data_IF_034639178068
#
_entry.id   IF_034639178068
#
_cell.length_a   1.000
_cell.length_b   1.000
_cell.length_c   1.000
_cell.angle_alpha   90.00
_cell.angle_beta   90.00
_cell.angle_gamma   90.00
#
_symmetry.space_group_name_H-M   'P 1'
#
loop_
_entity.id
_entity.type
_entity.pdbx_description
1 polymer ?
#
# COMPACT_ATOMS: atom_id res chain seq x y z
N UNK A 1 -11.89 4.05 10.09
CA UNK A 1 -12.20 5.19 8.92
C UNK A 1 -12.65 4.45 7.75
N UNK A 2 -13.75 4.66 6.82
CA UNK A 2 -13.86 4.13 5.38
C UNK A 2 -13.21 4.96 4.70
N UNK A 3 -12.75 4.19 3.77
CA UNK A 3 -12.15 4.79 2.88
C UNK A 3 -13.24 5.33 1.50
N UNK A 4 -13.00 6.63 0.84
CA UNK A 4 -13.48 6.41 -0.69
C UNK A 4 -12.39 6.44 -1.36
N UNK A 5 -12.47 5.71 -2.84
CA UNK A 5 -11.67 5.71 -3.85
C UNK A 5 -12.53 6.99 -4.94
N UNK A 6 -11.17 7.61 -5.25
CA UNK A 6 -12.18 8.25 -6.89
C UNK A 6 -12.00 7.46 -8.23
N UNK A 7 -11.18 6.92 -8.01
CA UNK A 7 -10.48 5.88 -9.37
C UNK A 7 -10.21 4.16 -8.75
N UNK A 8 -10.60 3.08 -9.47
CA UNK A 8 -10.09 1.62 -8.95
C UNK A 8 -9.99 1.20 -9.96
N UNK A 9 -8.43 0.85 -10.52
CA UNK A 9 -8.28 -0.01 -11.79
C UNK A 9 -7.93 -0.96 -11.65
N UNK A 10 -8.77 -2.04 -11.60
CA UNK A 10 -7.62 -3.68 -12.60
C UNK A 10 -6.66 -3.00 -13.92
N UNK A 11 -5.40 -3.81 -12.83
CA UNK A 11 -4.45 -3.62 -14.37
C UNK A 11 -3.83 -4.74 -14.06
N UNK A 12 -2.94 -5.48 -16.01
CA UNK A 12 -1.96 -6.12 -15.99
C UNK A 12 -0.78 -6.02 -14.94
N UNK A 13 -0.04 -6.64 -14.40
CA UNK A 13 1.61 -6.41 -13.94
C UNK A 13 2.38 -6.55 -14.83
N UNK A 14 2.45 -7.32 -16.13
CA UNK A 14 3.54 -7.48 -17.06
C UNK A 14 3.44 -6.01 -17.60
N UNK A 15 2.28 -6.20 -18.33
CA UNK A 15 2.08 -5.02 -18.85
C UNK A 15 1.68 -3.21 -19.03
N UNK A 16 1.51 -3.10 -18.01
CA UNK A 16 0.99 -1.95 -16.96
C UNK A 16 -0.76 -1.43 -17.84
N UNK A 17 -1.50 -2.44 -18.31
CA UNK A 17 -2.78 -2.13 -19.30
C UNK A 17 -3.82 -2.24 -18.44
N UNK A 18 -4.63 -0.61 -18.30
CA UNK A 18 -5.96 -1.44 -17.61
C UNK A 18 -6.82 -2.32 -18.16
N UNK A 19 -7.15 -3.02 -17.59
CA UNK A 19 -7.95 -4.46 -17.56
C UNK A 19 -9.26 -4.05 -17.56
N UNK A 20 -10.18 -3.09 -16.52
CA UNK A 20 -10.94 -2.86 -16.04
C UNK A 20 -10.92 -1.77 -15.05
N UNK A 21 -11.74 -0.24 -15.34
CA UNK A 21 -12.45 0.22 -14.45
C UNK A 21 -13.44 0.20 -13.09
N UNK A 22 -13.23 -0.14 -12.15
CA UNK A 22 -13.98 -0.91 -11.33
C UNK A 22 -14.80 0.08 -10.29
N UNK A 23 -16.01 -0.49 -10.30
CA UNK A 23 -17.21 0.27 -9.12
C UNK A 23 -16.92 0.44 -7.76
N UNK A 24 -16.96 1.25 -6.65
CA UNK A 24 -16.73 1.02 -5.30
C UNK A 24 -17.23 0.03 -5.05
N UNK A 25 -18.17 -1.06 -5.13
CA UNK A 25 -18.68 -2.26 -5.06
C UNK A 25 -17.72 -3.04 -4.92
N UNK A 26 -16.54 -3.02 -5.92
CA UNK A 26 -15.72 -3.84 -5.97
C UNK A 26 -14.71 -4.06 -4.86
N UNK A 27 -14.90 -2.87 -3.53
CA UNK A 27 -13.70 -2.74 -2.44
C UNK A 27 -14.60 -4.12 -1.60
N UNK A 28 -15.74 -4.64 -1.92
CA UNK A 28 -16.30 -5.11 -0.98
C UNK A 28 -15.74 -6.81 -1.21
N UNK A 29 -14.84 -6.94 -2.75
CA UNK A 29 -14.99 -8.25 -2.53
C UNK A 29 -13.20 -8.64 -1.38
N UNK A 30 -13.13 -9.91 -1.39
CA UNK A 30 -12.12 -10.28 -0.60
C UNK A 30 -10.63 -10.18 -1.53
N UNK A 31 -9.46 -9.28 -0.60
CA UNK A 31 -8.10 -9.70 -1.14
C UNK A 31 -7.96 -10.27 -1.36
N UNK A 32 -8.95 -12.10 -0.99
CA UNK A 32 -8.21 -13.05 -1.91
C UNK A 32 -8.19 -13.38 -3.43
N UNK A 33 -9.02 -12.25 -4.01
CA UNK A 33 -8.88 -12.39 -5.50
C UNK A 33 -7.73 -12.12 -5.94
N UNK A 34 -6.35 -11.01 -4.98
CA UNK A 34 -5.53 -10.36 -6.13
C UNK A 34 -4.48 -12.23 -6.03
N UNK A 35 -5.05 -13.25 -4.69
CA UNK A 35 -3.88 -14.21 -4.85
C UNK A 35 -4.77 -15.76 -5.58
N UNK A 36 -5.75 -15.03 -6.44
CA UNK A 36 -6.39 -15.57 -7.35
C UNK A 36 -6.02 -15.34 -8.82
N UNK A 37 -5.39 -14.00 -9.04
CA UNK A 37 -5.43 -13.07 -10.46
C UNK A 37 -4.27 -12.84 -10.08
N UNK A 38 -3.25 -13.72 -9.95
CA UNK A 38 -1.71 -13.18 -9.37
C UNK A 38 -0.96 -11.86 -10.76
N UNK A 39 -1.88 -12.02 -12.03
CA UNK A 39 -1.19 -11.16 -12.63
C UNK A 39 -1.63 -10.37 -12.98
N UNK A 40 -2.70 -9.98 -12.12
CA UNK A 40 -2.79 -8.02 -11.62
C UNK A 40 -2.90 -7.48 -10.37
N UNK A 41 -2.91 -6.40 -11.32
CA UNK A 41 -2.38 -5.19 -9.81
C UNK A 41 -3.81 -4.74 -9.40
N UNK A 42 -4.48 -3.78 -8.52
CA UNK A 42 -5.22 -2.51 -8.01
C UNK A 42 -5.05 -1.36 -7.96
N UNK A 43 -4.78 -0.54 -8.87
CA UNK A 43 -4.37 1.23 -8.69
C UNK A 43 -6.24 1.15 -8.19
N UNK A 44 -5.38 2.48 -7.22
CA UNK A 44 -6.22 3.25 -6.52
C UNK A 44 -6.18 4.62 -6.09
N UNK A 45 -6.65 5.56 -6.42
CA UNK A 45 -5.98 7.13 -6.06
C UNK A 45 -7.68 7.45 -5.08
N UNK A 46 -7.48 8.12 -4.13
CA UNK A 46 -8.29 8.76 -3.04
C UNK A 46 -7.42 10.14 -2.75
N UNK A 47 -8.68 10.52 -1.85
CA UNK A 47 -8.18 12.20 -1.30
C UNK A 47 -7.62 11.75 0.17
N UNK A 48 -8.41 10.59 0.35
CA UNK A 48 -7.53 9.91 1.73
C UNK A 48 -6.34 9.49 1.70
N UNK A 49 -5.39 9.13 0.52
CA UNK A 49 -4.13 9.00 -0.06
C UNK A 49 -3.90 10.58 0.06
N UNK A 50 -4.31 10.98 -0.52
CA UNK A 50 -3.65 12.69 -1.03
C UNK A 50 -3.55 13.51 0.56
N UNK A 51 -4.54 13.38 1.29
CA UNK A 51 -4.53 13.97 2.84
C UNK A 51 -3.01 13.36 3.49
N UNK A 52 -2.83 11.87 3.19
CA UNK A 52 -1.53 11.21 3.74
C UNK A 52 0.09 11.37 3.00
N UNK A 53 -0.20 12.24 1.93
CA UNK A 53 0.89 12.70 0.66
C UNK A 53 1.13 11.36 0.05
N UNK A 54 -0.21 10.57 -0.33
CA UNK A 54 0.07 9.54 -1.25
C UNK A 54 -0.58 9.95 -2.54
N UNK A 55 -0.45 10.04 -3.74
CA UNK A 55 -1.10 10.11 -5.04
C UNK A 55 -2.16 8.75 -5.47
N UNK A 56 -1.27 7.77 -4.92
CA UNK A 56 -2.27 6.20 -5.25
C UNK A 56 -1.77 5.11 -4.22
N UNK A 57 -2.61 3.50 -4.54
CA UNK A 57 -1.87 2.92 -3.74
C UNK A 57 -2.02 1.96 -4.63
N UNK A 58 -1.17 1.11 -4.78
CA UNK A 58 -1.21 -0.26 -6.03
C UNK A 58 -1.27 -1.56 -4.56
N UNK A 59 -2.36 -2.60 -5.05
CA UNK A 59 -2.68 -3.36 -3.80
C UNK A 59 -1.77 -4.89 -5.03
N UNK A 60 -1.27 -5.40 -4.18
CA UNK A 60 -1.04 -6.66 -4.70
C UNK A 60 -1.18 -7.80 -4.56
N UNK A 61 -1.06 -9.45 -5.23
CA UNK A 61 -0.57 -10.64 -4.29
C UNK A 61 0.76 -10.91 -4.96
N UNK A 62 2.33 -10.43 -3.93
CA UNK A 62 3.49 -10.85 -4.78
C UNK A 62 3.55 -12.19 -4.69
N UNK A 63 4.14 -12.96 -5.70
CA UNK A 63 4.28 -14.60 -5.65
C UNK A 63 5.55 -15.26 -5.37
N UNK A 64 6.55 -13.52 -5.19
CA UNK A 64 8.22 -14.28 -5.34
C UNK A 64 7.76 -14.38 -3.31
N UNK A 65 7.31 -13.42 -2.90
CA UNK A 65 7.23 -13.51 -1.17
C UNK A 65 5.70 -14.17 -0.45
N UNK A 66 5.08 -14.58 -1.35
CA UNK A 66 3.84 -15.04 -1.61
C UNK A 66 3.22 -14.52 -0.48
N UNK A 67 2.96 -12.91 -0.47
CA UNK A 67 2.38 -11.71 0.50
C UNK A 67 1.47 -10.96 -0.24
N UNK A 68 0.30 -10.30 0.46
CA UNK A 68 -0.26 -9.33 -0.16
C UNK A 68 0.50 -7.85 0.31
N UNK A 69 0.86 -7.11 -0.77
CA UNK A 69 1.68 -6.22 -0.61
C UNK A 69 1.03 -4.67 -1.09
N UNK A 70 0.94 -3.66 -0.40
CA UNK A 70 0.81 -2.22 -0.93
C UNK A 70 2.14 -1.55 -1.60
N UNK A 71 1.98 -1.17 -2.44
CA UNK A 71 2.76 -0.23 -3.41
C UNK A 71 2.80 1.04 -3.39
N UNK A 72 3.06 2.14 -2.78
CA UNK A 72 2.88 3.77 -3.33
C UNK A 72 4.04 4.85 -2.51
N UNK A 73 3.59 5.81 -3.55
CA UNK A 73 4.87 6.58 -3.20
C UNK A 73 4.20 7.56 -2.32
N UNK A 74 5.29 8.03 -1.35
CA UNK A 74 5.05 8.73 -0.33
C UNK A 74 6.22 10.10 -0.49
N UNK A 75 5.33 11.35 -0.28
CA UNK A 75 5.81 12.78 -0.34
C UNK A 75 6.31 12.90 0.95
N UNK A 76 8.03 12.78 1.11
CA UNK A 76 8.41 13.11 2.05
C UNK A 76 10.13 13.46 1.92
N UNK A 77 10.64 14.69 3.21
CA UNK A 77 11.77 14.87 2.50
C UNK A 77 12.91 13.80 2.89
N UNK A 78 13.78 13.27 1.99
CA UNK A 78 15.00 12.70 2.48
C UNK A 78 15.75 12.51 3.84
N UNK A 79 15.61 13.82 4.40
CA UNK A 79 16.32 13.81 5.91
C UNK A 79 15.37 12.76 6.87
N UNK A 80 14.34 12.46 7.18
CA UNK A 80 13.59 11.70 7.44
C UNK A 80 13.65 9.72 7.45
N UNK A 81 14.90 9.63 6.28
CA UNK A 81 15.44 8.50 5.99
C UNK A 81 15.56 7.59 7.60
N UNK A 82 15.96 8.23 8.43
CA UNK A 82 16.42 7.06 9.52
C UNK A 82 14.99 6.80 10.48
N UNK A 83 13.89 8.07 10.41
CA UNK A 83 12.63 7.56 11.19
C UNK A 83 11.72 6.96 10.66
N UNK A 84 11.70 6.78 9.06
CA UNK A 84 10.75 5.96 8.31
C UNK A 84 11.33 4.62 8.58
N UNK A 85 12.77 4.22 8.16
CA UNK A 85 12.90 2.79 8.09
C UNK A 85 12.86 2.13 9.78
N UNK A 86 13.22 3.41 10.67
CA UNK A 86 13.08 2.53 12.16
C UNK A 86 11.32 2.06 12.43
N UNK A 87 10.87 2.71 12.36
CA UNK A 87 9.19 2.88 12.23
C UNK A 87 8.63 1.87 11.47
N UNK A 88 9.39 1.61 10.04
CA UNK A 88 8.41 0.07 9.10
C UNK A 88 9.27 -1.20 10.00
N UNK A 89 10.39 -1.16 10.58
CA UNK A 89 11.07 -2.35 11.09
C UNK A 89 10.47 -2.23 12.76
N UNK A 90 9.80 -1.44 13.10
CA UNK A 90 9.34 -1.47 14.49
C UNK A 90 8.03 -1.90 14.24
N UNK A 91 7.12 -1.49 13.80
CA UNK A 91 5.59 -1.81 13.54
C UNK A 91 5.07 -3.10 12.75
N UNK A 92 6.05 -3.93 11.25
CA UNK A 92 6.20 -4.58 10.45
C UNK A 92 6.43 -5.77 11.05
N UNK A 93 6.22 -7.06 11.07
CA UNK A 93 6.55 -8.27 11.67
C UNK A 93 8.09 -8.56 10.59
N UNK A 94 8.71 -9.49 10.88
CA UNK A 94 10.08 -9.49 10.41
C UNK A 94 9.19 -10.55 9.19
N UNK A 95 9.49 -10.09 7.80
CA UNK A 95 9.26 -11.05 6.71
C UNK A 95 10.74 -10.27 5.45
N UNK A 96 11.46 -11.24 5.43
CA UNK A 96 12.51 -10.84 5.16
C UNK A 96 12.75 -10.55 3.59
N UNK A 97 12.70 -9.01 3.25
CA UNK A 97 12.88 -8.69 1.86
C UNK A 97 11.55 -8.23 1.38
N UNK A 98 10.68 -8.37 2.25
CA UNK A 98 9.02 -8.24 1.73
C UNK A 98 8.30 -6.65 1.96
N UNK A 99 9.15 -6.17 2.12
CA UNK A 99 8.92 -4.54 2.38
C UNK A 99 9.92 -3.57 2.66
N UNK A 100 10.03 -2.72 1.93
CA UNK A 100 11.46 -1.59 1.63
C UNK A 100 10.51 -0.17 1.44
N UNK A 101 11.96 0.48 1.33
CA UNK A 101 11.52 1.85 1.23
C UNK A 101 13.07 2.41 0.58
N UNK A 102 12.90 3.09 -0.29
CA UNK A 102 13.90 3.82 -0.91
C UNK A 102 13.76 5.16 -1.36
N UNK A 103 14.89 5.74 -1.66
CA UNK A 103 14.44 7.43 -1.85
C UNK A 103 14.62 7.14 -2.91
N UNK A 104 13.24 7.67 -4.32
CA UNK A 104 13.55 8.19 -5.67
C UNK A 104 13.84 9.68 -5.64
N UNK A 105 15.53 9.88 -5.73
CA UNK A 105 15.85 11.46 -5.69
C UNK A 105 15.92 12.60 -6.38
N UNK A 106 15.30 11.33 -8.32
CA UNK A 106 14.79 13.04 -9.37
C UNK A 106 13.65 12.92 -9.21
N UNK A 107 12.59 12.18 -8.49
CA UNK A 107 11.02 12.61 -8.18
C UNK A 107 10.99 13.48 -6.63
N UNK A 108 11.66 12.81 -5.94
CA UNK A 108 11.49 13.41 -4.49
C UNK A 108 10.71 12.74 -3.78
N UNK A 109 10.51 11.58 -3.54
CA UNK A 109 9.41 10.78 -3.00
C UNK A 109 9.82 9.04 -2.66
N UNK A 110 9.50 8.60 -2.00
CA UNK A 110 10.04 7.42 -0.93
C UNK A 110 8.95 6.56 -1.65
N UNK A 111 9.56 5.53 -2.27
CA UNK A 111 9.04 4.24 -2.73
C UNK A 111 9.08 3.58 -1.55
N UNK A 112 7.48 3.38 -1.33
CA UNK A 112 7.23 2.14 -0.10
C UNK A 112 6.83 1.11 -0.71
N UNK A 113 7.02 -0.11 -0.05
CA UNK A 113 6.62 -1.52 -0.26
C UNK A 113 6.36 -2.09 1.35
N UNK A 114 4.80 -2.43 1.31
CA UNK A 114 4.47 -3.33 2.69
C UNK A 114 4.02 -4.10 2.77
N UNK A 115 4.35 -4.96 2.99
CA UNK A 115 4.03 -6.29 3.36
C UNK A 115 2.34 -6.46 4.18
N UNK A 116 1.38 -6.21 3.53
CA UNK A 116 0.02 -6.08 4.85
C UNK A 116 0.08 -7.72 5.61
N UNK A 117 0.81 -8.93 5.43
CA UNK A 117 0.80 -9.82 6.07
C UNK A 117 1.67 -9.24 7.03
N UNK A 118 2.88 -8.49 7.32
CA UNK A 118 3.50 -8.32 8.24
C UNK A 118 2.58 -7.44 9.24
N UNK A 119 1.96 -6.58 8.61
CA UNK A 119 0.80 -5.67 9.08
C UNK A 119 0.42 -6.36 10.44
N UNK A 120 0.64 -5.49 11.79
CA UNK A 120 -0.73 -6.03 12.83
C UNK A 120 -1.71 -5.61 13.01
N UNK A 121 -2.52 -6.56 12.79
CA UNK A 121 -4.20 -6.82 12.84
C UNK A 121 -4.73 -7.58 11.34
N UNK A 122 -3.54 -7.69 10.63
CA UNK A 122 -4.03 -8.52 9.13
C UNK A 122 -4.39 -9.80 9.40
N UNK A 123 -5.40 -11.03 9.01
CA UNK A 123 -5.90 -11.83 9.17
C UNK A 123 -5.94 -12.74 7.51
N UNK A 124 -5.82 -12.18 6.37
CA UNK A 124 -5.89 -12.75 5.17
C UNK A 124 -7.26 -12.76 4.78
N UNK A 125 -8.22 -12.46 5.50
CA UNK A 125 -9.49 -12.46 5.35
C UNK A 125 -10.34 -10.99 5.27
N UNK A 126 -8.91 -9.96 5.04
CA UNK A 126 -9.92 -8.89 4.83
C UNK A 126 -10.28 -8.12 3.12
N UNK A 127 -11.51 -7.61 2.96
CA UNK A 127 -12.07 -7.06 1.75
C UNK A 127 -11.02 -6.34 1.62
N UNK A 128 -10.92 -5.66 -0.03
CA UNK A 128 -9.84 -5.14 -0.30
C UNK A 128 -10.09 -3.20 0.26
N UNK A 129 -11.71 -2.97 0.65
CA UNK A 129 -11.74 -2.11 1.65
C UNK A 129 -10.80 -2.36 2.79
N UNK A 130 -10.88 -2.90 3.44
CA UNK A 130 -10.27 -3.12 5.22
C UNK A 130 -9.00 -3.16 4.55
N UNK A 131 -8.39 -3.60 3.58
CA UNK A 131 -6.63 -3.75 3.13
C UNK A 131 -6.48 -2.70 2.99
N UNK A 132 -7.14 -1.68 2.55
CA UNK A 132 -7.02 -0.11 2.41
C UNK A 132 -6.92 0.69 3.82
N UNK A 133 -8.04 0.73 4.66
CA UNK A 133 -8.14 1.07 6.13
C UNK A 133 -7.54 0.79 6.91
N UNK A 134 -6.71 -0.73 7.06
CA UNK A 134 -5.27 -0.64 7.50
C UNK A 134 -4.31 -0.16 6.99
N UNK A 135 -3.51 -0.74 5.84
CA UNK A 135 -2.99 0.68 5.64
C UNK A 135 -2.88 1.97 5.88
N UNK A 136 -3.92 3.19 5.62
CA UNK A 136 -4.05 3.83 6.14
C UNK A 136 -4.17 4.20 7.36
N UNK A 137 -4.60 3.41 8.22
CA UNK A 137 -3.70 3.30 9.36
C UNK A 137 -2.80 3.01 10.30
N UNK A 138 -1.63 2.41 9.29
CA UNK A 138 -0.40 2.30 9.35
C UNK A 138 0.20 3.53 9.20
N UNK A 139 0.04 4.52 7.94
CA UNK A 139 0.79 5.45 7.50
C UNK A 139 0.51 6.81 8.02
N UNK A 140 -0.51 6.81 8.70
CA UNK A 140 -1.50 7.73 9.78
C UNK A 140 -0.17 7.22 10.71
N UNK A 141 -0.36 6.25 11.19
CA UNK A 141 0.94 6.19 12.51
C UNK A 141 1.98 6.76 12.28
N UNK A 142 2.79 6.06 11.24
CA UNK A 142 3.98 6.40 10.50
C UNK A 142 4.16 8.25 10.37
N UNK A 143 3.22 8.92 9.89
CA UNK A 143 3.22 10.11 9.70
C UNK A 143 3.19 11.07 10.97
N UNK A 144 2.72 10.22 12.11
CA UNK A 144 2.36 10.93 13.45
C UNK A 144 4.12 10.91 14.30
N UNK A 145 4.60 9.80 13.90
CA UNK A 145 5.55 9.34 14.92
C UNK A 145 6.77 10.38 13.96
N UNK A 146 6.88 10.28 12.62
CA UNK A 146 7.88 11.63 11.90
C UNK A 146 7.73 13.21 12.17
N UNK A 147 6.07 13.65 12.47
CA UNK A 147 6.12 14.64 12.45
C UNK A 147 6.08 15.09 14.07
N UNK A 148 5.77 14.08 14.72
CA UNK A 148 6.04 14.42 16.80
C UNK A 148 7.05 14.46 16.78
N UNK A 149 8.36 14.36 16.37
CA UNK A 149 9.78 15.02 16.75
C UNK A 149 10.63 16.33 16.41
#
# INVERSE_FOLDING_TARGET
>A
MTITVKTLERCNKETEETLAVETPEFLQQKLAYLKEHQEEFLYAASDDFANLKMDAVVLEFDETFKVYTALFGLRLQKKVSAQLKAYLRDNLKGMLGSSSAMFAGDEGIWEINVALDAMKGFSGEETIQQAYELLLGFVTGMLGEIEGQ
#
